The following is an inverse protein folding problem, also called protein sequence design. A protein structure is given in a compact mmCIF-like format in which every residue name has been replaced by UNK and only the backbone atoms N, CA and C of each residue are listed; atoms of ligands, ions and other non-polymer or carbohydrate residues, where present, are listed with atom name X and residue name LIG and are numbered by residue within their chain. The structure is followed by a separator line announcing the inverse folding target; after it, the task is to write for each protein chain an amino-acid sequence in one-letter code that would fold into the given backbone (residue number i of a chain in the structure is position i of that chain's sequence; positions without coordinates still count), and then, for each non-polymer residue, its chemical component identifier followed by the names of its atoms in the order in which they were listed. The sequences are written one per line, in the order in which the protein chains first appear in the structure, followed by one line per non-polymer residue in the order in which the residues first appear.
data_IF_321191609819
#
_entry.id   IF_321191609819
#
_cell.length_a   1.000
_cell.length_b   1.000
_cell.length_c   1.000
_cell.angle_alpha   90.00
_cell.angle_beta   90.00
_cell.angle_gamma   90.00
#
_symmetry.space_group_name_H-M   'P 1'
#
loop_
_entity.id
_entity.type
_entity.pdbx_description
1 polymer ?
#
# COMPACT_ATOMS: atom_id res chain seq x y z
N UNK A 1 36.27 36.72 -9.59
CA UNK A 1 35.16 37.04 -9.23
C UNK A 1 34.25 36.31 -9.82
N UNK A 2 34.43 36.19 -11.49
CA UNK A 2 33.34 35.52 -12.45
C UNK A 2 33.60 33.90 -12.60
N UNK A 3 34.60 33.51 -12.20
CA UNK A 3 35.16 31.91 -12.34
C UNK A 3 34.56 31.19 -10.85
N UNK A 4 34.54 31.95 -9.82
CA UNK A 4 34.15 31.17 -8.43
C UNK A 4 32.40 31.78 -8.72
N UNK A 5 32.36 32.47 -9.23
CA UNK A 5 30.33 32.74 -9.00
C UNK A 5 30.06 31.57 -10.31
N UNK A 6 30.58 31.44 -11.28
CA UNK A 6 30.06 30.18 -12.46
C UNK A 6 30.24 28.90 -11.48
N UNK A 7 31.42 28.52 -11.00
CA UNK A 7 31.75 27.26 -10.21
C UNK A 7 30.43 27.16 -9.50
N UNK A 8 29.83 28.25 -8.09
CA UNK A 8 29.14 28.18 -7.34
C UNK A 8 27.59 28.26 -8.12
N UNK A 9 27.57 28.33 -9.23
CA UNK A 9 26.58 28.52 -9.69
C UNK A 9 26.47 26.77 -10.31
N UNK A 10 26.89 26.38 -11.15
CA UNK A 10 27.12 25.04 -11.12
C UNK A 10 26.89 24.23 -9.89
N UNK A 11 27.80 24.23 -8.85
CA UNK A 11 27.36 23.28 -8.00
C UNK A 11 26.04 23.84 -6.93
N UNK A 12 25.38 24.62 -7.01
CA UNK A 12 24.28 24.44 -6.63
C UNK A 12 23.32 24.13 -7.49
N UNK A 13 23.49 24.24 -9.01
CA UNK A 13 22.65 23.83 -9.67
C UNK A 13 22.31 22.40 -9.56
N UNK A 14 23.95 21.61 -9.80
CA UNK A 14 24.11 20.04 -9.25
C UNK A 14 23.52 19.68 -8.24
N UNK A 15 23.53 20.45 -7.02
CA UNK A 15 22.97 20.08 -5.93
C UNK A 15 21.23 20.44 -5.83
N UNK A 16 20.68 21.12 -6.48
CA UNK A 16 19.21 21.26 -6.67
C UNK A 16 19.05 19.99 -7.78
N UNK A 17 19.22 19.48 -8.79
CA UNK A 17 18.85 18.46 -9.68
C UNK A 17 19.27 17.23 -8.22
N UNK A 18 20.33 16.93 -8.12
CA UNK A 18 20.42 16.04 -6.66
C UNK A 18 19.37 15.80 -5.62
N UNK A 19 18.63 16.51 -5.48
CA UNK A 19 17.85 16.52 -3.92
C UNK A 19 16.41 16.21 -5.05
N UNK A 20 16.27 16.74 -6.05
CA UNK A 20 14.92 16.61 -7.14
C UNK A 20 14.86 15.05 -7.22
N UNK A 21 15.96 14.32 -7.55
CA UNK A 21 15.89 13.14 -8.19
C UNK A 21 16.09 12.27 -6.85
N UNK A 22 16.64 12.77 -5.76
CA UNK A 22 16.12 11.75 -4.45
C UNK A 22 14.64 11.80 -3.84
N UNK A 23 14.08 13.16 -4.04
CA UNK A 23 12.47 13.44 -3.86
C UNK A 23 12.01 12.32 -4.31
N UNK A 24 12.17 12.12 -5.80
CA UNK A 24 11.24 11.30 -7.11
C UNK A 24 11.04 9.93 -6.58
N UNK A 25 12.95 9.44 -5.85
CA UNK A 25 13.14 8.14 -5.88
C UNK A 25 12.38 8.03 -4.65
N UNK A 26 12.31 8.54 -3.47
CA UNK A 26 11.35 8.33 -1.96
C UNK A 26 9.70 8.57 -2.29
N UNK A 27 9.25 9.08 -3.26
CA UNK A 27 8.04 9.29 -3.83
C UNK A 27 7.55 8.19 -4.37
N UNK A 28 8.44 7.67 -5.40
CA UNK A 28 8.42 6.50 -6.22
C UNK A 28 8.27 4.80 -5.17
N UNK A 29 9.14 5.07 -4.19
CA UNK A 29 9.22 3.80 -3.20
C UNK A 29 8.33 4.06 -2.15
N UNK A 30 7.78 5.18 -1.76
CA UNK A 30 6.73 5.50 -0.98
C UNK A 30 5.34 5.07 -1.66
N UNK A 31 5.13 5.38 -2.74
CA UNK A 31 3.70 4.94 -3.47
C UNK A 31 4.11 3.13 -4.49
N UNK A 32 4.86 2.84 -3.91
CA UNK A 32 5.35 1.07 -4.09
C UNK A 32 4.68 0.61 -2.56
N UNK A 33 5.61 1.19 -1.99
CA UNK A 33 5.20 0.97 -0.43
C UNK A 33 3.33 0.77 0.10
N UNK A 34 2.63 2.06 -0.65
CA UNK A 34 1.47 2.13 -0.59
C UNK A 34 1.07 1.06 -1.54
N UNK A 35 1.06 0.61 -2.82
CA UNK A 35 0.29 -0.37 -3.27
C UNK A 35 0.84 -1.75 -3.26
N UNK A 36 1.95 -1.68 -2.48
CA UNK A 36 2.06 -3.47 -1.49
C UNK A 36 1.29 -3.55 -0.41
N UNK A 37 0.83 -1.81 0.14
CA UNK A 37 0.49 -1.81 1.53
C UNK A 37 -0.96 -2.60 1.73
N UNK A 38 -1.90 -3.61 2.11
CA UNK A 38 -2.72 -4.34 2.47
C UNK A 38 -4.08 -3.04 3.16
N UNK A 39 -3.17 -1.88 3.76
CA UNK A 39 -3.75 -0.72 3.96
C UNK A 39 -3.82 0.38 3.00
N UNK A 40 -3.55 0.24 2.10
CA UNK A 40 -3.87 1.17 0.89
C UNK A 40 -4.79 0.63 -0.26
N UNK A 41 -4.94 -0.61 0.03
CA UNK A 41 -5.90 -1.47 -0.52
C UNK A 41 -7.57 -1.09 0.47
N UNK A 42 -7.20 -0.91 1.16
CA UNK A 42 -8.26 -0.82 1.97
C UNK A 42 -9.00 0.78 1.57
N UNK A 43 -8.12 1.85 2.01
CA UNK A 43 -8.27 2.93 1.63
C UNK A 43 -9.12 2.90 0.02
N UNK A 44 -9.02 2.30 -0.99
CA UNK A 44 -9.52 2.41 -1.78
C UNK A 44 -11.47 1.69 -2.15
N UNK A 45 -11.24 1.33 -1.16
CA UNK A 45 -12.83 0.85 -0.61
C UNK A 45 -12.56 -0.97 -0.60
N UNK A 46 -12.26 -1.16 -0.84
CA UNK A 46 -11.70 -2.92 -0.78
C UNK A 46 -11.63 -3.75 0.84
N UNK A 47 -11.55 -4.45 1.19
CA UNK A 47 -11.47 -5.17 1.66
C UNK A 47 -10.97 -6.38 2.26
N UNK A 48 -10.33 -6.93 3.30
CA UNK A 48 -9.64 -8.35 3.63
C UNK A 48 -9.84 -8.77 4.38
N UNK A 49 -10.40 -10.44 3.47
CA UNK A 49 -11.01 -11.66 4.35
C UNK A 49 -10.20 -12.55 5.19
N UNK A 50 -10.67 -12.73 6.21
CA UNK A 50 -9.82 -13.47 7.32
C UNK A 50 -10.71 -14.59 7.79
N UNK A 51 -10.20 -15.91 7.68
CA UNK A 51 -11.19 -17.36 8.23
C UNK A 51 -11.35 -17.21 9.84
N UNK A 52 -12.06 -17.10 9.73
CA UNK A 52 -12.53 -17.18 11.83
C UNK A 52 -12.26 -16.51 12.42
N UNK A 53 -11.01 -16.04 12.82
CA UNK A 53 -10.90 -14.85 13.78
C UNK A 53 -9.84 -13.88 13.08
N UNK A 54 -9.82 -12.33 13.69
CA UNK A 54 -9.55 -11.26 13.62
C UNK A 54 -8.01 -11.55 13.22
N UNK A 55 -6.95 -13.17 13.83
CA UNK A 55 -5.68 -13.12 13.64
C UNK A 55 -5.35 -14.23 12.30
N UNK A 56 -6.76 -15.06 12.18
CA UNK A 56 -6.62 -15.92 11.30
C UNK A 56 -6.14 -15.92 9.78
N UNK A 57 -5.74 -16.81 9.13
CA UNK A 57 -5.26 -16.61 7.61
C UNK A 57 -6.10 -15.88 6.70
N UNK A 58 -5.59 -14.92 6.03
CA UNK A 58 -5.94 -14.09 4.67
C UNK A 58 -6.85 -15.32 4.13
N UNK A 59 -7.99 -14.92 3.36
CA UNK A 59 -8.48 -15.77 2.15
C UNK A 59 -8.33 -14.85 0.98
N UNK A 60 -7.35 -15.23 0.23
CA UNK A 60 -7.05 -14.65 -1.11
C UNK A 60 -7.93 -15.43 -2.43
N UNK A 61 -8.45 -16.67 -2.09
CA UNK A 61 -9.38 -17.74 -3.21
C UNK A 61 -10.56 -18.19 -2.55
N UNK A 62 -11.34 -17.66 -3.22
CA UNK A 62 -13.02 -17.99 -2.58
C UNK A 62 -13.31 -19.74 -2.84
N UNK A 63 -12.09 -20.29 -3.16
CA UNK A 63 -12.60 -21.91 -3.14
C UNK A 63 -12.09 -22.29 -1.89
N UNK A 64 -11.03 -21.64 -0.91
CA UNK A 64 -10.82 -21.68 -0.08
C UNK A 64 -12.27 -22.12 1.06
N UNK A 65 -13.20 -21.27 0.94
CA UNK A 65 -14.13 -21.23 1.71
C UNK A 65 -15.33 -21.89 1.48
N UNK A 66 -16.20 -22.51 2.32
CA UNK A 66 -17.62 -23.03 2.25
C UNK A 66 -18.52 -22.39 2.77
N UNK A 67 -19.79 -22.18 2.29
CA UNK A 67 -20.97 -21.77 2.94
C UNK A 67 -20.96 -22.50 4.48
N UNK A 68 -20.87 -21.64 5.33
CA UNK A 68 -21.29 -21.74 6.72
C UNK A 68 -19.93 -21.06 7.55
N UNK A 69 -18.68 -21.06 6.82
CA UNK A 69 -17.54 -20.38 7.04
C UNK A 69 -18.20 -18.97 7.91
N UNK A 70 -17.13 -18.64 9.38
CA UNK A 70 -16.90 -17.91 9.83
C UNK A 70 -15.71 -17.00 9.26
N UNK A 71 -15.91 -15.49 8.62
CA UNK A 71 -14.95 -14.69 8.19
C UNK A 71 -15.17 -13.54 9.11
N UNK A 72 -13.31 -13.01 9.21
CA UNK A 72 -13.32 -11.62 9.56
C UNK A 72 -12.99 -10.48 8.44
N UNK A 73 -14.02 -9.63 8.28
CA UNK A 73 -14.13 -8.49 7.13
C UNK A 73 -13.49 -7.78 7.97
N UNK A 74 -12.09 -6.85 7.40
CA UNK A 74 -11.25 -5.87 7.81
C UNK A 74 -11.62 -4.55 6.95
N UNK A 75 -12.09 -3.30 7.12
CA UNK A 75 -11.87 -2.39 6.33
C UNK A 75 -10.63 -1.54 6.61
N UNK A 76 -10.90 -0.33 5.93
CA UNK A 76 -10.38 1.10 6.31
C UNK A 76 -10.38 1.60 7.52
N UNK A 77 -11.55 1.35 8.20
CA UNK A 77 -11.64 1.88 9.58
C UNK A 77 -12.95 0.43 10.12
N UNK A 78 -12.27 0.21 11.21
CA UNK A 78 -13.43 -1.40 11.76
C UNK A 78 -13.13 -2.76 11.08
N UNK A 79 -13.97 -3.30 11.97
CA UNK A 79 -14.32 -4.60 11.02
C UNK A 79 -15.47 -5.48 11.39
N UNK A 80 -16.20 -6.07 10.80
CA UNK A 80 -17.55 -6.93 10.39
C UNK A 80 -17.25 -8.79 11.49
N UNK A 81 -17.71 -8.73 11.77
CA UNK A 81 -17.63 -10.62 11.50
C UNK A 81 -18.80 -11.17 10.48
N UNK A 82 -18.77 -12.15 10.14
CA UNK A 82 -19.69 -12.42 8.89
C UNK A 82 -19.67 -13.91 8.25
N UNK A 83 -20.46 -14.51 7.81
CA UNK A 83 -20.41 -15.93 7.24
C UNK A 83 -20.68 -16.18 5.87
N UNK A 84 -19.93 -17.18 5.44
CA UNK A 84 -19.87 -17.10 4.20
C UNK A 84 -21.17 -18.13 3.66
N UNK A 85 -22.45 -17.62 2.67
CA UNK A 85 -23.43 -18.04 2.52
C UNK A 85 -22.89 -18.86 0.97
N UNK A 86 -22.42 -18.70 -0.31
CA UNK A 86 -22.16 -19.15 -1.14
C UNK A 86 -20.82 -18.56 -1.82
N UNK A 87 -20.25 -19.78 -2.48
CA UNK A 87 -19.00 -19.24 -3.25
C UNK A 87 -19.21 -19.47 -4.53
N UNK A 88 -18.50 -18.96 -5.30
CA UNK A 88 -18.34 -19.08 -7.18
C UNK A 88 -17.05 -18.73 -7.72
N UNK A 89 -16.61 -19.27 -8.80
CA UNK A 89 -15.23 -19.28 -9.16
C UNK A 89 -15.48 -18.12 -10.12
#
# INVERSE_FOLDING_TARGET
GERLEAAAGRLRFALAVRVRHARAGLEGAAARLDALSPLACLARGYAIVRRGAPTGPIVNDAAALAPGDAVVVLFARGRAQARIDATEE
#
